data_IF_084510381161
#
_entry.id   IF_084510381161
#
_cell.length_a   1.000
_cell.length_b   1.000
_cell.length_c   1.000
_cell.angle_alpha   90.00
_cell.angle_beta   90.00
_cell.angle_gamma   90.00
#
_symmetry.space_group_name_H-M   'P 1'
#
loop_
_entity.id
_entity.type
_entity.pdbx_description
1 polymer ?
#
# COMPACT_ATOMS: atom_id res chain seq x y z
N UNK A 1 8.70 0.67 -63.78
CA UNK A 1 10.23 1.62 -63.31
C UNK A 1 10.77 0.85 -62.27
N UNK A 2 11.92 0.40 -62.84
CA UNK A 2 12.71 -0.34 -61.50
C UNK A 2 13.98 0.77 -61.55
N UNK A 3 14.54 0.59 -60.13
CA UNK A 3 15.97 0.39 -59.74
C UNK A 3 16.21 0.55 -58.53
N UNK A 4 16.68 -0.73 -58.62
CA UNK A 4 17.75 -1.48 -57.14
C UNK A 4 19.10 -0.50 -57.34
N UNK A 5 19.63 -0.43 -56.64
CA UNK A 5 20.93 0.10 -56.66
C UNK A 5 21.93 -0.71 -55.71
N UNK A 6 22.54 -1.87 -56.34
CA UNK A 6 23.81 -2.31 -56.10
C UNK A 6 24.80 -1.51 -55.93
N UNK A 7 25.90 -1.25 -55.06
CA UNK A 7 27.28 -0.76 -54.84
C UNK A 7 27.78 -1.83 -54.07
N UNK A 8 28.63 -2.99 -55.18
CA UNK A 8 29.57 -3.85 -54.54
C UNK A 8 30.86 -2.43 -54.22
N UNK A 9 31.85 -2.88 -53.92
CA UNK A 9 33.00 -3.17 -54.12
C UNK A 9 34.14 -2.45 -53.25
N UNK A 10 35.34 -3.28 -52.71
CA UNK A 10 36.82 -2.91 -52.27
C UNK A 10 37.47 -3.84 -50.97
N UNK A 11 37.33 -4.70 -50.96
CA UNK A 11 38.45 -5.81 -50.27
C UNK A 11 39.80 -4.48 -49.73
N UNK A 12 40.20 -4.81 -48.79
CA UNK A 12 41.30 -4.52 -48.55
C UNK A 12 41.80 -5.27 -46.96
N UNK A 13 42.80 -6.27 -47.42
CA UNK A 13 43.69 -6.73 -46.29
C UNK A 13 44.39 -6.13 -45.94
N UNK A 14 44.68 -6.04 -44.55
CA UNK A 14 46.03 -5.99 -43.47
C UNK A 14 46.24 -6.40 -42.58
N UNK A 15 47.34 -7.95 -41.92
CA UNK A 15 47.48 -8.15 -41.55
C UNK A 15 48.66 -7.55 -40.44
N UNK A 16 47.86 -7.35 -39.11
CA UNK A 16 49.05 -7.19 -38.01
C UNK A 16 48.62 -7.48 -36.58
N UNK A 17 49.57 -7.97 -36.00
CA UNK A 17 49.39 -8.94 -35.06
C UNK A 17 48.99 -8.23 -33.46
N UNK A 18 48.69 -8.96 -32.61
CA UNK A 18 48.49 -9.07 -30.90
C UNK A 18 47.23 -8.75 -29.95
N UNK A 19 47.36 -9.65 -29.78
CA UNK A 19 46.97 -9.84 -27.87
C UNK A 19 45.41 -9.55 -27.31
N UNK A 20 45.09 -10.58 -26.52
CA UNK A 20 43.84 -10.13 -25.70
C UNK A 20 42.43 -10.20 -25.79
N UNK A 21 41.57 -10.08 -25.51
CA UNK A 21 41.55 -11.07 -24.30
C UNK A 21 39.29 -11.87 -24.70
N UNK A 22 38.87 -12.66 -24.23
CA UNK A 22 37.59 -12.86 -24.29
C UNK A 22 36.93 -11.88 -23.37
N UNK A 23 35.97 -11.13 -24.01
CA UNK A 23 35.10 -10.33 -23.05
C UNK A 23 33.84 -11.25 -22.71
N UNK A 24 33.29 -11.40 -21.67
CA UNK A 24 32.17 -12.06 -21.07
C UNK A 24 31.12 -11.78 -20.81
N UNK A 25 30.17 -12.40 -21.31
CA UNK A 25 28.60 -12.38 -21.88
C UNK A 25 28.11 -11.63 -20.35
N UNK A 26 27.45 -9.98 -20.63
CA UNK A 26 26.81 -9.29 -19.41
C UNK A 26 25.53 -9.58 -19.29
N UNK A 27 25.35 -10.95 -18.52
CA UNK A 27 24.02 -10.95 -18.51
C UNK A 27 23.92 -9.88 -17.42
N UNK A 28 22.48 -8.89 -17.54
CA UNK A 28 21.87 -8.27 -16.74
C UNK A 28 21.11 -8.75 -15.81
N UNK A 29 21.59 -8.52 -14.66
CA UNK A 29 21.30 -8.98 -13.47
C UNK A 29 20.78 -7.62 -13.03
N UNK A 30 19.04 -7.17 -13.53
CA UNK A 30 18.38 -5.91 -12.91
C UNK A 30 18.63 -5.71 -11.01
N UNK A 31 19.38 -5.61 -10.48
CA UNK A 31 19.21 -5.76 -9.56
C UNK A 31 18.12 -3.63 -8.84
N UNK A 32 17.04 -4.26 -8.53
CA UNK A 32 16.28 -3.33 -7.86
C UNK A 32 17.04 -2.81 -6.67
N UNK A 33 17.51 -1.98 -6.91
CA UNK A 33 18.38 -1.08 -5.53
C UNK A 33 17.20 -0.29 -5.54
N UNK A 34 16.63 -0.14 -4.02
CA UNK A 34 15.92 0.35 -3.67
C UNK A 34 17.28 1.09 -2.63
N UNK A 35 16.98 2.67 -2.72
CA UNK A 35 18.11 3.53 -1.81
C UNK A 35 17.12 3.25 -0.15
N UNK A 36 17.63 2.39 0.43
CA UNK A 36 17.67 2.24 1.60
C UNK A 36 18.75 2.39 2.62
N UNK A 37 19.13 3.25 2.83
CA UNK A 37 20.17 3.18 4.12
C UNK A 37 20.26 1.71 4.90
N UNK A 38 21.21 1.07 4.90
CA UNK A 38 21.37 0.03 5.70
C UNK A 38 21.28 0.47 7.28
N UNK A 39 20.47 0.90 7.57
CA UNK A 39 20.65 1.20 9.27
C UNK A 39 21.02 -0.22 10.30
N UNK A 40 21.97 -0.16 11.04
CA UNK A 40 22.23 -1.42 11.89
C UNK A 40 21.39 -0.96 12.86
N UNK A 41 20.81 -2.10 13.59
CA UNK A 41 20.31 -2.12 14.89
C UNK A 41 20.26 -0.98 16.01
N UNK A 42 21.74 -0.78 15.69
CA UNK A 42 22.56 0.60 16.80
C UNK A 42 22.11 1.47 16.33
N UNK A 43 21.72 2.15 15.35
CA UNK A 43 21.50 3.55 14.11
C UNK A 43 19.96 3.51 15.09
N UNK A 44 18.86 2.29 14.84
CA UNK A 44 17.69 2.41 15.32
C UNK A 44 17.81 3.25 16.65
N UNK A 45 18.58 2.29 17.51
CA UNK A 45 18.29 2.26 19.42
C UNK A 45 18.80 3.66 19.50
N UNK A 46 19.38 4.67 18.67
CA UNK A 46 19.54 5.98 18.85
C UNK A 46 19.40 6.98 19.39
N UNK A 47 19.49 7.14 20.79
CA UNK A 47 18.26 8.09 21.87
C UNK A 47 17.99 9.46 20.87
N UNK A 48 16.57 10.02 20.34
CA UNK A 48 16.67 11.21 20.27
C UNK A 48 15.83 12.34 21.11
N UNK A 49 15.29 11.73 22.30
CA UNK A 49 14.70 12.11 23.18
C UNK A 49 14.45 11.29 24.54
N UNK A 50 14.37 12.33 25.44
CA UNK A 50 14.17 11.25 27.02
C UNK A 50 12.83 12.04 27.75
N UNK A 51 11.82 11.32 28.14
CA UNK A 51 10.70 11.79 28.68
C UNK A 51 10.75 11.04 29.81
N UNK A 52 10.68 11.75 31.12
CA UNK A 52 10.75 10.98 32.36
C UNK A 52 10.97 9.31 32.88
N UNK A 53 12.20 9.21 32.15
CA UNK A 53 12.63 8.07 31.31
C UNK A 53 12.36 7.11 30.56
N UNK A 54 11.58 7.44 29.80
CA UNK A 54 10.97 6.73 28.65
C UNK A 54 11.90 7.35 27.41
N UNK A 55 12.45 6.72 26.77
CA UNK A 55 13.48 6.87 25.82
C UNK A 55 12.80 6.81 24.41
N UNK A 56 12.82 8.26 23.40
CA UNK A 56 12.26 7.83 22.37
C UNK A 56 13.66 7.54 21.52
N UNK A 57 13.77 6.85 20.59
CA UNK A 57 15.12 6.27 19.88
C UNK A 57 14.47 6.93 18.06
N UNK A 58 15.58 7.06 17.06
CA UNK A 58 15.66 6.73 15.28
C UNK A 58 14.33 5.83 14.88
N UNK A 59 14.77 4.75 15.71
CA UNK A 59 13.36 3.63 15.34
C UNK A 59 12.33 3.91 15.65
N UNK A 60 11.92 4.69 16.78
CA UNK A 60 10.20 4.93 17.18
C UNK A 60 9.63 6.07 16.35
N UNK A 61 10.80 7.06 16.11
CA UNK A 61 10.37 8.30 14.88
C UNK A 61 10.51 7.72 13.37
N UNK A 62 11.28 6.71 12.97
CA UNK A 62 11.30 5.63 11.86
C UNK A 62 9.56 4.69 11.84
N UNK A 63 9.71 4.31 12.99
CA UNK A 63 8.11 3.07 12.98
C UNK A 63 6.67 4.53 12.73
N UNK A 64 7.10 5.49 13.51
CA UNK A 64 5.81 6.54 13.54
C UNK A 64 5.57 7.02 12.07
N UNK A 65 6.33 7.45 11.16
CA UNK A 65 6.85 8.05 9.69
C UNK A 65 5.77 6.54 9.05
N UNK A 66 6.30 5.32 9.28
CA UNK A 66 6.05 4.36 8.36
C UNK A 66 4.56 3.60 8.90
N UNK A 67 3.81 3.98 9.62
CA UNK A 67 2.41 3.91 10.03
C UNK A 67 1.31 4.84 9.27
N UNK A 68 2.45 6.25 9.01
CA UNK A 68 1.59 6.94 7.44
C UNK A 68 1.58 5.75 6.58
N UNK A 69 0.66 6.47 5.65
CA UNK A 69 -0.10 5.94 4.51
C UNK A 69 1.26 6.41 3.41
N UNK A 70 1.93 5.61 2.30
CA UNK A 70 3.11 5.97 1.80
C UNK A 70 3.09 7.20 1.13
N UNK A 71 1.85 7.55 0.57
CA UNK A 71 1.46 8.65 0.10
C UNK A 71 1.64 10.13 0.83
N UNK A 72 1.52 10.00 2.38
CA UNK A 72 1.90 11.14 3.34
C UNK A 72 3.74 10.93 4.17
N UNK A 73 4.40 9.96 3.42
CA UNK A 73 5.54 9.87 4.18
C UNK A 73 6.50 10.70 3.61
N UNK A 74 6.29 10.85 2.13
CA UNK A 74 7.16 12.03 1.87
C UNK A 74 7.42 13.29 2.59
N UNK A 75 6.28 13.91 3.39
CA UNK A 75 6.29 14.63 4.19
C UNK A 75 7.28 15.24 5.06
N UNK A 76 7.99 14.23 6.01
CA UNK A 76 8.97 14.20 6.71
C UNK A 76 9.93 13.62 6.44
N UNK A 77 10.72 14.02 5.28
CA UNK A 77 11.80 14.16 4.44
C UNK A 77 12.86 15.49 5.02
N UNK A 78 12.31 15.93 5.55
CA UNK A 78 13.34 17.26 5.84
C UNK A 78 13.28 16.84 7.40
N UNK A 79 14.50 17.71 7.92
CA UNK A 79 14.72 17.10 9.82
C UNK A 79 13.98 18.10 9.80
N UNK A 80 13.52 19.41 9.93
CA UNK A 80 12.43 20.11 10.68
C UNK A 80 11.37 19.63 10.61
N UNK A 81 10.44 18.45 9.47
CA UNK A 81 9.38 17.93 9.49
C UNK A 81 9.43 17.04 10.52
N UNK A 82 10.83 16.14 10.84
CA UNK A 82 11.18 15.06 11.56
C UNK A 82 11.44 15.55 13.36
N UNK A 83 11.79 16.58 13.05
CA UNK A 83 11.56 17.75 14.72
C UNK A 83 10.14 18.10 15.19
N UNK A 84 9.31 18.51 13.88
CA UNK A 84 8.15 18.39 14.42
C UNK A 84 6.75 17.24 15.10
N UNK A 85 7.75 16.33 13.92
CA UNK A 85 7.07 15.00 14.43
C UNK A 85 7.26 14.68 15.76
N UNK A 86 8.49 14.59 15.78
CA UNK A 86 9.69 14.48 17.21
C UNK A 86 8.60 15.08 18.17
N UNK A 87 8.83 16.16 18.18
CA UNK A 87 8.12 17.38 18.97
C UNK A 87 6.69 16.76 19.69
N UNK A 88 5.89 16.14 19.00
CA UNK A 88 4.50 15.66 18.70
C UNK A 88 4.53 14.64 19.62
N UNK A 89 5.59 14.05 19.43
CA UNK A 89 5.54 12.44 19.84
C UNK A 89 5.90 12.69 21.55
N UNK A 90 6.95 13.77 21.90
CA UNK A 90 7.29 13.83 23.43
C UNK A 90 6.15 14.54 24.05
N UNK A 91 5.31 15.45 23.01
CA UNK A 91 3.80 16.49 23.82
C UNK A 91 2.88 15.14 23.90
N UNK A 92 2.52 14.20 23.49
CA UNK A 92 1.69 13.07 23.48
C UNK A 92 2.28 11.97 25.05
N UNK A 93 3.75 11.86 25.20
CA UNK A 93 4.12 11.19 26.29
C UNK A 93 3.66 11.66 27.44
N UNK A 94 4.02 13.09 27.52
CA UNK A 94 3.77 13.97 28.40
C UNK A 94 2.89 14.21 28.95
N UNK A 95 1.49 14.09 28.24
CA UNK A 95 -0.09 14.11 28.12
C UNK A 95 -0.10 12.65 28.88
N UNK A 96 -0.21 12.00 28.40
CA UNK A 96 -0.30 10.34 28.30
C UNK A 96 0.37 10.32 29.79
N UNK A 97 1.08 10.66 30.38
CA UNK A 97 1.78 10.74 31.74
C UNK A 97 0.74 11.35 32.87
N UNK A 98 0.24 12.69 32.53
CA UNK A 98 -0.26 13.53 33.19
C UNK A 98 -1.75 13.07 33.52
N UNK A 99 -2.16 12.47 32.03
CA UNK A 99 -3.45 11.68 32.46
C UNK A 99 -3.58 10.22 33.35
N UNK A 100 -2.63 9.48 33.27
CA UNK A 100 -2.28 8.29 34.13
C UNK A 100 -1.94 8.91 35.60
N UNK A 101 -1.42 10.20 35.58
CA UNK A 101 -1.38 10.49 37.49
C UNK A 101 -2.71 11.22 37.81
N UNK A 102 -3.73 11.74 37.19
CA UNK A 102 -4.85 11.87 37.52
C UNK A 102 -5.77 10.68 37.62
N UNK A 103 -5.42 9.62 37.25
CA UNK A 103 -6.33 8.15 37.16
C UNK A 103 -6.73 8.34 36.15
N UNK A 104 -7.06 8.34 35.50
CA UNK A 104 -7.39 8.04 33.66
C UNK A 104 -7.13 6.52 33.27
N UNK A 105 -5.97 5.90 33.93
CA UNK A 105 -5.82 4.88 32.84
C UNK A 105 -6.76 3.79 34.09
N UNK A 106 -7.92 4.28 34.85
CA UNK A 106 -8.58 3.53 36.06
C UNK A 106 -10.22 3.88 35.36
N UNK A 107 -10.05 4.53 34.53
CA UNK A 107 -11.44 4.97 34.03
C UNK A 107 -12.21 3.96 33.19
N UNK A 108 -13.50 3.58 33.74
CA UNK A 108 -14.56 2.50 32.90
C UNK A 108 -14.04 2.51 31.52
N UNK A 109 -14.38 3.41 30.32
CA UNK A 109 -14.23 3.49 29.25
C UNK A 109 -13.08 3.64 28.72
N UNK A 110 -11.93 4.12 29.16
CA UNK A 110 -10.53 3.84 28.58
C UNK A 110 -10.25 2.87 29.14
N UNK A 111 -10.56 1.92 29.58
CA UNK A 111 -10.13 0.41 29.73
C UNK A 111 -10.90 -0.42 28.63
N UNK A 112 -12.18 -0.15 28.73
CA UNK A 112 -12.86 -0.70 27.66
C UNK A 112 -12.15 -0.03 26.34
N UNK A 113 -11.79 0.90 25.90
CA UNK A 113 -11.50 1.02 25.03
C UNK A 113 -9.95 0.83 24.65
N UNK A 114 -9.00 0.29 25.81
CA UNK A 114 -8.03 0.03 25.64
C UNK A 114 -7.93 -1.99 25.25
N UNK A 115 -8.99 -2.00 26.14
CA UNK A 115 -9.61 -3.28 25.62
C UNK A 115 -9.62 -4.06 23.98
N UNK A 116 -10.42 -3.13 23.38
CA UNK A 116 -10.87 -3.04 22.39
C UNK A 116 -9.28 -3.09 21.30
N UNK A 117 -8.56 -1.97 21.56
CA UNK A 117 -7.47 -2.19 20.55
C UNK A 117 -6.57 -3.31 20.75
N UNK A 118 -6.13 -3.79 21.67
CA UNK A 118 -5.46 -4.89 21.98
C UNK A 118 -5.76 -6.09 21.39
N UNK A 119 -7.32 -6.20 21.56
CA UNK A 119 -8.16 -7.26 20.45
C UNK A 119 -8.07 -7.34 19.37
N UNK A 120 -7.82 -5.81 18.97
CA UNK A 120 -7.42 -5.87 17.13
C UNK A 120 -6.50 -6.09 16.67
N UNK A 121 -5.16 -5.28 17.88
CA UNK A 121 -3.99 -5.88 17.70
C UNK A 121 -3.74 -7.33 17.77
N UNK A 122 -4.30 -8.12 18.46
CA UNK A 122 -3.83 -9.13 18.35
C UNK A 122 -4.86 -10.18 17.41
N UNK A 123 -5.92 -9.65 16.72
CA UNK A 123 -6.71 -10.15 15.49
C UNK A 123 -5.72 -9.99 14.16
N UNK A 124 -4.85 -8.46 14.23
CA UNK A 124 -4.22 -8.22 12.99
C UNK A 124 -2.69 -9.44 12.95
N UNK A 125 -2.35 -9.57 14.01
CA UNK A 125 -1.28 -10.43 14.36
C UNK A 125 -1.50 -11.76 13.88
N UNK A 126 -2.12 -12.40 14.27
CA UNK A 126 -2.98 -13.62 14.13
C UNK A 126 -3.30 -13.80 12.68
N UNK A 127 -3.83 -12.93 12.21
CA UNK A 127 -4.54 -13.62 10.80
C UNK A 127 -3.95 -12.19 9.49
N UNK A 128 -3.66 -11.36 9.90
CA UNK A 128 -3.00 -10.55 8.76
C UNK A 128 -1.39 -10.62 8.76
N UNK A 129 -0.75 -11.00 9.92
CA UNK A 129 0.77 -10.79 9.92
C UNK A 129 0.89 -12.54 9.69
N UNK A 130 0.24 -13.47 10.01
CA UNK A 130 0.47 -15.04 9.54
C UNK A 130 -0.17 -15.64 8.62
N UNK A 131 -0.97 -15.21 7.72
CA UNK A 131 -1.55 -15.77 6.59
C UNK A 131 -0.93 -14.65 5.89
N UNK A 132 -0.20 -15.65 5.16
CA UNK A 132 0.13 -15.33 3.98
C UNK A 132 -0.43 -15.37 2.42
N UNK A 133 -1.14 -14.50 1.78
CA UNK A 133 -2.14 -14.97 0.66
C UNK A 133 -1.32 -15.62 -0.39
N UNK A 134 0.27 -15.12 -0.43
CA UNK A 134 1.09 -15.93 -1.32
C UNK A 134 1.53 -17.39 -0.84
N UNK A 135 0.60 -18.20 -0.08
CA UNK A 135 0.91 -19.44 0.73
C UNK A 135 -0.32 -20.16 0.14
N UNK A 136 -1.27 -19.43 -0.72
CA UNK A 136 -2.50 -20.23 -1.19
C UNK A 136 -2.23 -20.47 -2.52
N UNK A 137 -1.67 -21.80 -3.16
CA UNK A 137 -1.71 -21.93 -4.50
C UNK A 137 -3.14 -21.39 -5.75
N UNK A 138 -2.15 -21.13 -6.68
CA UNK A 138 -3.18 -21.15 -7.50
C UNK A 138 -4.34 -22.03 -8.02
N UNK A 139 -3.89 -23.05 -8.01
CA UNK A 139 -4.60 -23.97 -8.04
C UNK A 139 -6.25 -24.09 -7.46
N UNK A 140 -5.96 -23.80 -6.58
CA UNK A 140 -6.68 -23.74 -4.93
C UNK A 140 -7.81 -22.72 -5.61
N UNK A 141 -6.80 -21.55 -5.29
CA UNK A 141 -8.22 -19.94 -5.68
C UNK A 141 -8.98 -20.35 -7.36
N UNK A 142 -8.40 -21.08 -8.09
CA UNK A 142 -9.22 -21.28 -9.53
C UNK A 142 -10.51 -22.29 -8.94
N UNK A 143 -9.80 -23.52 -8.37
CA UNK A 143 -10.68 -24.59 -8.14
C UNK A 143 -11.69 -23.58 -7.01
N UNK A 144 -11.92 -22.66 -6.56
CA UNK A 144 -12.83 -22.26 -5.83
C UNK A 144 -13.60 -22.00 -6.83
N UNK A 145 -13.15 -20.62 -7.93
CA UNK A 145 -13.48 -20.35 -8.57
C UNK A 145 -14.49 -20.22 -9.51
N UNK A 146 -14.15 -21.61 -10.42
CA UNK A 146 -14.85 -22.76 -10.95
C UNK A 146 -16.25 -23.45 -10.14
N UNK A 147 -15.93 -23.79 -8.64
CA UNK A 147 -17.16 -24.32 -8.60
C UNK A 147 -17.87 -23.49 -7.63
N UNK A 148 -18.10 -21.89 -7.59
CA UNK A 148 -18.96 -20.93 -7.11
C UNK A 148 -18.86 -20.00 -8.35
N UNK A 149 -19.64 -20.28 -9.71
CA UNK A 149 -19.91 -19.33 -10.41
C UNK A 149 -21.16 -18.45 -9.70
N UNK A 150 -21.41 -18.55 -9.18
CA UNK A 150 -22.99 -17.74 -8.59
C UNK A 150 -22.22 -16.61 -7.49
N UNK A 151 -21.42 -16.72 -6.86
CA UNK A 151 -20.79 -15.79 -6.17
C UNK A 151 -20.13 -14.38 -7.24
N UNK A 152 -19.46 -14.91 -8.20
CA UNK A 152 -18.34 -14.28 -9.34
C UNK A 152 -19.20 -13.78 -10.44
N UNK A 153 -20.89 -14.20 -10.68
CA UNK A 153 -21.62 -14.15 -11.63
C UNK A 153 -22.38 -12.31 -11.19
N UNK A 154 -22.56 -11.71 -11.99
CA UNK A 154 -22.90 -9.95 -11.61
C UNK A 154 -24.33 -10.68 -12.74
N UNK A 155 -25.33 -10.82 -12.04
CA UNK A 155 -26.48 -10.67 -13.14
C UNK A 155 -26.78 -9.34 -13.87
N UNK A 156 -27.42 -9.52 -14.95
CA UNK A 156 -27.92 -8.38 -15.57
C UNK A 156 -28.71 -7.58 -14.81
N UNK A 157 -27.96 -5.97 -14.58
CA UNK A 157 -28.88 -5.20 -14.00
C UNK A 157 -29.09 -4.52 -14.79
N UNK A 158 -30.73 -3.92 -14.80
CA UNK A 158 -31.42 -2.96 -15.47
C UNK A 158 -31.79 -1.99 -14.67
N UNK A 159 -31.08 -0.54 -15.06
CA UNK A 159 -31.58 0.94 -13.87
C UNK A 159 -33.34 1.29 -14.75
N UNK A 160 -34.23 0.86 -13.59
CA UNK A 160 -35.59 1.25 -13.73
C UNK A 160 -36.11 2.35 -12.58
N UNK A 161 -36.80 2.75 -13.07
CA UNK A 161 -37.52 4.24 -12.63
C UNK A 161 -39.17 3.94 -12.85
N UNK A 162 -39.55 4.02 -11.44
CA UNK A 162 -40.88 3.82 -11.52
C UNK A 162 -41.83 4.40 -11.17
N UNK A 163 -43.04 4.84 -11.47
CA UNK A 163 -44.20 5.53 -11.07
C UNK A 163 -45.10 4.90 -10.05
N UNK A 164 -45.51 4.93 -9.14
CA UNK A 164 -46.49 3.88 -8.12
C UNK A 164 -48.38 5.10 -8.32
N UNK A 165 -49.04 4.38 -8.30
CA UNK A 165 -50.33 5.52 -8.55
C UNK A 165 -51.25 3.91 -8.09
N UNK A 166 -52.42 4.38 -6.93
CA UNK A 166 -53.74 3.94 -6.17
C UNK A 166 -54.72 3.41 -7.44
N UNK A 167 -54.57 4.15 -8.52
CA UNK A 167 -55.63 3.73 -9.30
C UNK A 167 -55.47 3.66 -10.64
N UNK A 168 -55.52 2.68 -11.21
CA UNK A 168 -55.72 1.81 -12.75
C UNK A 168 -55.55 2.78 -13.18
N UNK A 169 -56.56 3.44 -13.58
CA UNK A 169 -56.69 4.70 -14.81
C UNK A 169 -56.27 5.59 -14.87
N UNK A 170 -55.35 6.34 -14.16
CA UNK A 170 -54.65 7.11 -13.38
C UNK A 170 -53.00 6.89 -13.63
N UNK A 171 -52.64 5.20 -13.69
CA UNK A 171 -51.77 4.75 -13.99
C UNK A 171 -51.51 4.81 -15.58
N UNK A 172 -52.61 3.91 -15.86
CA UNK A 172 -52.70 4.03 -17.92
C UNK A 172 -52.33 5.31 -18.38
N UNK A 173 -53.18 6.48 -17.86
CA UNK A 173 -52.73 7.92 -18.22
C UNK A 173 -51.22 8.14 -18.42
N UNK A 174 -50.63 8.11 -17.08
CA UNK A 174 -49.05 8.42 -16.70
C UNK A 174 -48.51 7.42 -17.96
N UNK A 175 -48.71 6.20 -17.69
CA UNK A 175 -47.68 5.61 -18.70
C UNK A 175 -47.77 5.70 -19.89
N UNK A 176 -48.68 6.24 -20.42
CA UNK A 176 -49.19 6.78 -21.97
C UNK A 176 -48.42 8.13 -22.13
N UNK A 177 -48.15 9.07 -21.50
CA UNK A 177 -47.33 10.10 -21.17
C UNK A 177 -46.36 9.96 -21.37
N UNK A 178 -45.62 8.95 -19.96
CA UNK A 178 -44.40 8.88 -19.96
C UNK A 178 -43.40 8.27 -21.13
N UNK A 179 -44.42 7.33 -22.46
CA UNK A 179 -43.14 6.75 -23.14
C UNK A 179 -43.38 7.64 -24.07
N UNK A 180 -43.41 8.99 -24.55
CA UNK A 180 -43.03 10.49 -25.40
C UNK A 180 -43.74 9.49 -26.87
N UNK A 181 -43.66 10.76 -27.58
CA UNK A 181 -43.22 10.30 -28.88
C UNK A 181 -41.45 10.38 -29.44
N UNK A 182 -41.64 9.12 -29.98
CA UNK A 182 -40.12 8.84 -30.42
C UNK A 182 -39.09 9.47 -31.38
#
# INVERSE_FOLDING_TARGET
MIRRTVIALLVVLAATACRRDPKSESGEQSTATSPGVDQTRADLDTPLAVVDGLTITVGDLQDQINQQSPYLRPRYKSVTKQKELLQTMIRFELLAKEATKRGFDRDRDVIRAMKQVMIQKLMEDEFENKLNPSSIPDSEVRDYYDKHPEEFNRSEQVRVSAIVLGDSTRAAQVAAEAKGDA
#
